data_IF_629432575507
#
_entry.id   IF_629432575507
#
_cell.length_a   1.000
_cell.length_b   1.000
_cell.length_c   1.000
_cell.angle_alpha   90.00
_cell.angle_beta   90.00
_cell.angle_gamma   90.00
#
_symmetry.space_group_name_H-M   'P 1'
#
loop_
_entity.id
_entity.type
_entity.pdbx_description
1 polymer ?
#
# COMPACT_ATOMS: atom_id res chain seq x y z
N UNK A 1 12.22 -20.84 -16.37
CA UNK A 1 12.45 -19.24 -16.15
C UNK A 1 13.36 -18.84 -16.48
N UNK A 2 14.30 -19.36 -17.57
CA UNK A 2 15.45 -18.95 -17.77
C UNK A 2 15.69 -17.48 -18.65
N UNK A 3 14.89 -16.93 -18.42
CA UNK A 3 14.85 -15.43 -19.09
C UNK A 3 15.16 -13.92 -18.10
N UNK A 4 14.43 -14.22 -16.94
CA UNK A 4 14.41 -13.64 -16.16
C UNK A 4 15.81 -13.89 -15.18
N UNK A 5 16.65 -12.65 -15.43
CA UNK A 5 18.12 -12.53 -14.87
C UNK A 5 18.47 -12.16 -13.49
N UNK A 6 16.68 -11.88 -12.83
CA UNK A 6 17.03 -11.94 -11.42
C UNK A 6 17.11 -13.30 -10.69
N UNK A 7 16.51 -14.41 -11.08
CA UNK A 7 16.83 -15.65 -10.93
C UNK A 7 18.48 -15.98 -10.97
N UNK A 8 19.17 -15.93 -11.73
CA UNK A 8 20.65 -16.20 -11.98
C UNK A 8 21.37 -15.13 -10.72
N UNK A 9 20.52 -14.13 -10.64
CA UNK A 9 21.78 -13.28 -9.42
C UNK A 9 21.17 -13.98 -8.19
N UNK A 10 19.92 -14.58 -8.11
CA UNK A 10 19.47 -14.91 -6.82
C UNK A 10 20.61 -16.52 -6.25
N UNK A 11 20.49 -17.33 -7.70
CA UNK A 11 21.16 -18.68 -7.37
C UNK A 11 22.47 -18.14 -7.00
N UNK A 12 23.21 -17.23 -7.90
CA UNK A 12 24.98 -16.78 -7.69
C UNK A 12 24.67 -16.45 -6.08
N UNK A 13 23.96 -15.91 -5.21
CA UNK A 13 23.85 -16.33 -3.88
C UNK A 13 24.56 -17.21 -2.64
N UNK A 14 24.50 -18.36 -4.07
CA UNK A 14 25.26 -19.71 -3.41
C UNK A 14 26.64 -19.48 -3.17
N UNK A 15 27.52 -18.63 -3.66
CA UNK A 15 29.30 -18.29 -4.06
C UNK A 15 29.33 -17.25 -3.00
N UNK A 16 28.76 -16.72 -1.76
CA UNK A 16 29.35 -16.01 -1.34
C UNK A 16 29.78 -16.40 0.24
N UNK A 17 30.55 -15.72 0.68
CA UNK A 17 30.36 -16.41 2.57
C UNK A 17 29.36 -16.60 3.27
N UNK A 18 28.07 -15.43 3.17
CA UNK A 18 27.05 -14.98 3.75
C UNK A 18 26.18 -14.37 3.25
N UNK A 19 24.78 -14.72 3.14
CA UNK A 19 23.59 -14.10 2.66
C UNK A 19 23.01 -14.00 3.89
N UNK A 20 22.65 -12.21 3.16
CA UNK A 20 21.58 -11.59 3.97
C UNK A 20 20.29 -11.55 3.57
N UNK A 21 19.09 -11.75 4.32
CA UNK A 21 18.19 -11.95 3.71
C UNK A 21 17.04 -10.74 4.84
N UNK A 22 16.27 -10.15 4.04
CA UNK A 22 15.32 -8.83 4.78
C UNK A 22 14.02 -9.51 5.53
N UNK A 23 14.18 -10.70 5.86
CA UNK A 23 12.77 -11.02 6.04
C UNK A 23 12.71 -12.90 6.39
N UNK A 24 11.61 -13.21 7.30
CA UNK A 24 11.95 -14.47 7.61
C UNK A 24 11.27 -15.49 6.13
N UNK A 25 10.11 -14.91 5.43
CA UNK A 25 10.24 -15.61 3.80
C UNK A 25 11.27 -15.88 2.89
N UNK A 26 12.33 -14.66 2.70
CA UNK A 26 12.96 -14.62 1.85
C UNK A 26 13.70 -15.96 2.49
N UNK A 27 14.21 -15.89 4.00
CA UNK A 27 14.78 -17.01 4.09
C UNK A 27 14.61 -18.50 3.67
N UNK A 28 12.92 -18.47 3.71
CA UNK A 28 12.15 -19.86 3.78
C UNK A 28 12.22 -20.05 2.23
N UNK A 29 12.38 -19.36 1.49
CA UNK A 29 12.36 -19.31 0.13
C UNK A 29 13.77 -19.67 -0.62
N UNK A 30 14.78 -19.30 -0.01
CA UNK A 30 16.25 -19.54 -0.36
C UNK A 30 16.54 -20.99 -0.29
N UNK A 31 15.79 -21.60 1.02
CA UNK A 31 16.30 -23.00 1.36
C UNK A 31 15.57 -23.71 0.66
N UNK A 32 14.36 -23.06 -0.04
CA UNK A 32 13.74 -23.98 -0.70
C UNK A 32 13.99 -24.31 -2.00
N UNK A 33 14.40 -23.09 -2.82
CA UNK A 33 14.73 -22.74 -3.79
C UNK A 33 16.10 -24.15 -4.06
N UNK A 34 17.31 -24.29 -3.48
CA UNK A 34 18.22 -25.10 -3.88
C UNK A 34 18.64 -26.16 -2.57
N UNK A 35 19.47 -27.08 -2.78
CA UNK A 35 20.13 -27.47 -1.87
C UNK A 35 21.27 -27.10 -0.98
N UNK A 36 21.76 -26.20 -1.81
CA UNK A 36 23.30 -25.48 -1.79
C UNK A 36 22.64 -24.29 -0.53
N UNK A 37 21.38 -23.99 -0.80
CA UNK A 37 20.98 -22.85 0.82
C UNK A 37 20.68 -23.10 1.79
N UNK A 38 20.44 -24.91 1.89
CA UNK A 38 19.62 -25.14 3.27
C UNK A 38 21.17 -25.51 4.36
N UNK A 39 22.21 -25.72 4.01
CA UNK A 39 23.25 -25.61 4.68
C UNK A 39 24.07 -24.25 4.67
N UNK A 40 23.92 -23.08 3.43
CA UNK A 40 24.58 -21.70 3.60
C UNK A 40 24.23 -20.94 4.99
N UNK A 41 25.50 -20.09 5.25
CA UNK A 41 25.06 -18.91 6.11
C UNK A 41 24.40 -17.83 5.84
N UNK A 42 23.07 -17.88 6.53
CA UNK A 42 21.87 -16.82 6.15
C UNK A 42 21.72 -16.12 7.59
N UNK A 43 21.88 -15.02 7.62
CA UNK A 43 21.38 -14.30 8.60
C UNK A 43 20.37 -13.28 7.93
N UNK A 44 19.49 -12.77 8.88
CA UNK A 44 17.88 -12.43 9.04
C UNK A 44 18.53 -11.03 9.15
N UNK A 45 18.77 -10.04 8.10
CA UNK A 45 18.72 -8.55 8.04
C UNK A 45 17.44 -7.62 8.37
N UNK A 46 16.82 -7.39 8.80
CA UNK A 46 15.41 -6.63 8.54
C UNK A 46 15.99 -5.17 8.13
N UNK A 47 14.93 -4.45 6.99
CA UNK A 47 15.30 -3.38 6.76
C UNK A 47 14.76 -2.53 7.82
N UNK A 48 15.58 -1.25 7.95
CA UNK A 48 15.38 -0.14 9.14
C UNK A 48 14.55 0.76 8.57
N UNK A 49 13.51 1.18 10.27
CA UNK A 49 12.42 1.98 9.60
C UNK A 49 12.72 3.47 10.23
N UNK A 50 12.12 4.12 9.46
CA UNK A 50 12.43 5.81 10.47
C UNK A 50 11.42 5.60 11.09
N UNK A 51 12.49 5.87 12.65
CA UNK A 51 11.71 6.40 13.93
C UNK A 51 11.54 7.98 14.05
N UNK A 52 10.64 8.69 13.52
CA UNK A 52 10.73 10.18 13.32
C UNK A 52 9.99 10.26 14.85
N UNK A 53 10.61 11.26 15.77
CA UNK A 53 9.85 12.07 16.86
C UNK A 53 9.09 13.29 15.87
N UNK A 54 7.42 13.67 16.53
CA UNK A 54 6.63 14.37 16.16
C UNK A 54 5.77 14.89 17.34
N UNK A 55 5.03 16.12 17.40
CA UNK A 55 4.08 16.25 18.01
C UNK A 55 3.31 16.22 17.67
N UNK A 56 2.09 15.51 18.72
CA UNK A 56 0.40 15.55 18.35
C UNK A 56 -0.21 16.79 17.18
N UNK A 57 0.04 17.65 17.57
CA UNK A 57 -0.10 18.91 16.87
C UNK A 57 0.64 18.64 15.32
N UNK A 58 1.63 18.35 15.12
CA UNK A 58 2.27 18.15 13.80
C UNK A 58 1.62 17.47 12.90
N UNK A 59 1.02 16.27 13.83
CA UNK A 59 0.25 15.20 13.13
C UNK A 59 -1.18 15.35 12.56
N UNK A 60 -1.99 16.46 13.53
CA UNK A 60 -3.17 16.82 13.27
C UNK A 60 -3.03 18.02 12.09
N UNK A 61 -1.74 19.14 12.08
CA UNK A 61 -1.88 19.51 10.74
C UNK A 61 -1.73 18.86 9.61
N UNK A 62 -1.07 17.82 9.55
CA UNK A 62 -0.90 16.91 8.38
C UNK A 62 -2.27 16.04 7.65
N UNK A 63 -2.80 15.86 8.92
CA UNK A 63 -4.31 15.41 8.90
C UNK A 63 -5.43 16.25 7.96
N UNK A 64 -4.94 17.33 8.82
CA UNK A 64 -6.11 18.58 8.10
C UNK A 64 -6.15 19.11 6.41
N UNK A 65 -4.25 18.91 6.18
CA UNK A 65 -4.18 19.21 4.80
C UNK A 65 -4.72 18.57 4.45
N UNK A 66 -4.36 16.82 4.45
CA UNK A 66 -5.08 15.67 4.03
C UNK A 66 -6.75 15.78 3.60
N UNK A 67 -7.46 16.46 4.78
CA UNK A 67 -9.04 15.99 4.69
C UNK A 67 -8.91 17.33 3.62
N UNK A 68 -8.18 18.85 4.30
CA UNK A 68 -8.53 19.86 2.62
C UNK A 68 -8.34 19.15 1.51
N UNK A 69 -7.14 18.32 1.31
CA UNK A 69 -7.12 17.73 -0.47
C UNK A 69 -7.87 17.20 -0.88
N UNK A 70 -9.29 15.94 0.15
CA UNK A 70 -10.14 15.52 -0.29
C UNK A 70 -11.34 16.60 -0.73
N UNK A 71 -11.23 17.43 0.42
CA UNK A 71 -12.23 18.51 0.34
C UNK A 71 -12.38 19.12 -1.07
N UNK A 72 -10.98 19.78 -1.55
CA UNK A 72 -10.85 20.25 -2.77
C UNK A 72 -11.15 19.64 -4.04
N UNK A 73 -11.17 18.45 -4.08
CA UNK A 73 -11.15 17.15 -4.88
C UNK A 73 -12.52 17.08 -4.91
N UNK A 74 -13.65 16.86 -3.82
CA UNK A 74 -14.85 15.26 -4.13
C UNK A 74 -15.89 16.75 -3.14
N UNK A 75 -15.74 18.10 -2.37
CA UNK A 75 -16.44 18.87 -1.86
C UNK A 75 -16.82 18.22 -0.62
N UNK A 76 -16.06 17.32 0.11
CA UNK A 76 -16.16 17.00 1.81
C UNK A 76 -15.49 16.98 2.65
N UNK A 77 -14.86 17.11 3.86
CA UNK A 77 -13.91 16.47 4.55
C UNK A 77 -14.42 15.38 5.06
N UNK A 78 -13.37 14.57 4.81
CA UNK A 78 -13.49 13.25 5.98
C UNK A 78 -13.43 13.38 6.95
N UNK A 79 -13.82 12.31 8.02
CA UNK A 79 -13.50 12.25 9.06
C UNK A 79 -12.14 11.44 9.10
N UNK A 80 -11.71 10.48 8.32
CA UNK A 80 -10.83 9.33 8.54
C UNK A 80 -10.05 9.49 6.76
N UNK A 81 -8.67 9.58 7.25
CA UNK A 81 -7.80 9.75 5.90
C UNK A 81 -7.15 7.95 6.12
N UNK A 82 -7.28 7.41 5.06
CA UNK A 82 -6.43 5.90 4.71
C UNK A 82 -5.64 6.47 3.60
N UNK A 83 -4.67 5.44 3.68
CA UNK A 83 -3.38 5.42 2.70
C UNK A 83 -2.66 4.57 2.39
N UNK A 84 -2.59 4.09 1.11
CA UNK A 84 -1.87 2.90 0.32
C UNK A 84 -0.94 3.65 -0.40
N UNK A 85 0.67 3.39 -0.36
CA UNK A 85 1.84 3.87 -1.15
C UNK A 85 2.72 2.55 -2.16
N UNK A 86 2.35 2.16 -2.90
CA UNK A 86 2.73 0.99 -3.48
C UNK A 86 3.13 1.29 -5.07
N UNK A 87 3.73 -0.07 -5.23
CA UNK A 87 3.69 0.12 -6.58
C UNK A 87 2.24 -0.80 -7.43
N UNK A 88 2.35 -0.23 -8.28
CA UNK A 88 0.75 -1.22 -9.21
C UNK A 88 1.52 -2.37 -9.50
N UNK A 89 1.66 -3.28 -8.73
CA UNK A 89 1.72 -5.15 -9.35
C UNK A 89 1.28 -6.00 -8.09
N UNK A 90 0.53 -7.23 -8.77
CA UNK A 90 -0.13 -8.18 -8.52
C UNK A 90 0.56 -8.40 -7.08
N UNK A 91 1.58 -8.08 -6.41
CA UNK A 91 1.95 -9.15 -5.97
C UNK A 91 1.76 -8.04 -4.07
N UNK A 92 1.39 -6.57 -4.89
CA UNK A 92 0.89 -5.70 -3.11
C UNK A 92 -0.48 -5.83 -2.95
N UNK A 93 -1.11 -6.95 -3.74
CA UNK A 93 -2.67 -6.69 -3.13
C UNK A 93 -3.56 -5.97 -3.18
N UNK A 94 -3.59 -4.81 -3.94
CA UNK A 94 -4.21 -3.70 -4.35
C UNK A 94 -6.17 -4.15 -4.34
N UNK A 95 -6.56 -5.07 -4.45
CA UNK A 95 -7.63 -6.15 -4.94
C UNK A 95 -8.30 -5.70 -3.12
N UNK A 96 -7.55 -6.43 -2.79
CA UNK A 96 -7.70 -6.56 -1.20
C UNK A 96 -8.23 -5.20 -0.15
N UNK A 97 -7.88 -4.13 -0.79
CA UNK A 97 -7.73 -2.63 -0.05
C UNK A 97 -9.24 -2.55 -0.38
N UNK A 98 -9.82 -2.71 -1.66
CA UNK A 98 -11.14 -2.33 -2.32
C UNK A 98 -12.48 -3.34 -0.88
N UNK A 99 -11.92 -4.68 -1.25
CA UNK A 99 -12.65 -5.67 -0.28
C UNK A 99 -12.82 -5.03 1.18
N UNK A 100 -11.40 -4.65 1.46
CA UNK A 100 -11.52 -4.52 3.54
C UNK A 100 -12.57 -3.09 3.49
N UNK A 101 -12.22 -2.03 2.19
CA UNK A 101 -13.25 -0.95 2.24
C UNK A 101 -14.49 -1.01 2.01
N UNK A 102 -15.37 -2.43 1.18
CA UNK A 102 -16.40 -2.70 1.01
C UNK A 102 -17.32 -3.46 2.29
N UNK A 103 -16.81 -3.62 3.36
CA UNK A 103 -17.15 -4.26 4.61
C UNK A 103 -17.22 -3.16 5.35
N UNK A 104 -15.71 -2.29 5.56
CA UNK A 104 -15.80 -1.01 6.09
C UNK A 104 -16.82 -0.10 5.99
N UNK A 105 -17.33 0.48 4.23
CA UNK A 105 -18.38 1.08 4.28
C UNK A 105 -19.91 0.85 5.19
N UNK A 106 -19.88 -0.57 4.77
CA UNK A 106 -21.41 -0.94 5.63
C UNK A 106 -21.35 -0.01 6.66
N UNK A 107 -20.04 -0.24 7.68
CA UNK A 107 -19.89 0.18 9.07
C UNK A 107 -19.61 1.56 9.35
N UNK A 108 -19.25 2.21 8.55
CA UNK A 108 -19.21 3.72 8.34
C UNK A 108 -20.35 4.55 7.78
N UNK A 109 -21.44 3.44 7.42
CA UNK A 109 -22.17 3.91 7.05
C UNK A 109 -23.49 3.93 8.11
N UNK A 110 -23.39 2.67 8.70
CA UNK A 110 -24.02 2.82 9.93
C UNK A 110 -23.96 3.98 11.30
N UNK A 111 -22.80 3.63 10.93
CA UNK A 111 -22.29 5.48 12.15
C UNK A 111 -22.14 6.51 11.26
N UNK A 112 -22.43 6.96 10.65
CA UNK A 112 -22.84 7.76 9.57
C UNK A 112 -21.40 9.16 9.21
N UNK A 113 -19.78 8.41 9.38
CA UNK A 113 -19.12 8.55 9.34
C UNK A 113 -18.11 8.27 7.76
N UNK A 114 -17.50 8.93 7.83
CA UNK A 114 -16.74 9.37 6.34
C UNK A 114 -15.25 8.86 6.29
N UNK A 115 -14.92 8.29 5.20
CA UNK A 115 -13.49 7.79 5.22
C UNK A 115 -13.10 8.33 3.30
N UNK A 116 -11.62 8.96 3.23
CA UNK A 116 -11.14 8.67 1.91
C UNK A 116 -9.51 7.91 1.57
N UNK A 117 -9.11 7.12 0.79
CA UNK A 117 -8.63 6.37 0.60
C UNK A 117 -7.73 7.25 -0.87
N UNK A 118 -6.30 7.85 -0.19
CA UNK A 118 -5.19 8.47 -1.05
C UNK A 118 -4.80 6.93 -1.44
N UNK A 119 -4.55 6.35 -2.47
CA UNK A 119 -4.30 5.44 -3.34
C UNK A 119 -3.07 5.82 -4.23
N UNK A 120 -1.57 6.09 -3.83
CA UNK A 120 -0.67 5.88 -4.85
C UNK A 120 0.17 5.04 -5.03
N UNK A 121 -0.20 4.67 -6.39
CA UNK A 121 0.26 3.84 -7.23
C UNK A 121 0.38 3.89 -8.33
N UNK A 122 1.35 3.33 -8.94
CA UNK A 122 1.52 3.19 -10.62
C UNK A 122 2.48 2.08 -11.38
N UNK A 123 2.53 1.43 -12.15
CA UNK A 123 3.45 0.65 -13.00
C UNK A 123 4.13 1.27 -14.11
N UNK A 124 3.80 2.77 -14.15
CA UNK A 124 5.07 3.17 -14.79
C UNK A 124 5.58 4.54 -14.12
N UNK A 125 6.60 5.58 -15.03
CA UNK A 125 7.30 6.73 -14.40
C UNK A 125 6.41 7.69 -13.84
N UNK A 126 6.95 8.53 -13.02
CA UNK A 126 6.07 9.96 -12.59
C UNK A 126 5.97 10.40 -14.24
N UNK A 127 4.77 11.60 -14.24
CA UNK A 127 3.89 12.09 -14.91
C UNK A 127 4.75 13.90 -15.43
N UNK A 128 5.06 14.00 -16.26
CA UNK A 128 5.26 15.85 -16.10
C UNK A 128 4.34 16.83 -15.47
N UNK A 129 4.78 17.18 -14.57
CA UNK A 129 3.93 18.31 -13.77
C UNK A 129 2.97 19.31 -14.92
N UNK A 130 3.61 19.43 -16.16
CA UNK A 130 2.46 19.88 -17.05
C UNK A 130 1.29 19.34 -17.29
N UNK A 131 1.89 17.87 -17.83
CA UNK A 131 0.35 16.77 -17.98
C UNK A 131 -0.35 17.00 -16.66
N UNK A 132 0.44 16.96 -15.77
CA UNK A 132 -0.25 17.16 -14.54
C UNK A 132 -2.13 18.06 -14.42
N UNK A 133 -0.86 19.63 -14.76
CA UNK A 133 -2.19 20.27 -14.76
C UNK A 133 -3.26 20.59 -15.53
N UNK A 134 -2.89 19.67 -16.95
CA UNK A 134 -3.53 19.66 -18.47
C UNK A 134 -4.18 18.59 -17.75
N UNK A 135 -4.27 17.74 -17.02
CA UNK A 135 -5.29 16.29 -16.55
C UNK A 135 -5.90 17.12 -15.72
N UNK A 136 -5.82 18.03 -14.67
CA UNK A 136 -6.07 18.58 -13.89
C UNK A 136 -7.76 19.11 -14.83
N UNK A 137 -7.18 20.23 -15.22
CA UNK A 137 -7.87 21.45 -15.80
C UNK A 137 -9.03 20.64 -16.85
N UNK A 138 -8.61 19.70 -17.40
CA UNK A 138 -9.49 18.92 -18.53
C UNK A 138 -10.54 18.23 -17.98
N UNK A 139 -10.12 17.13 -17.51
CA UNK A 139 -10.88 16.19 -16.80
C UNK A 139 -10.89 15.85 -14.98
N UNK A 140 -10.55 16.76 -14.61
CA UNK A 140 -10.60 17.04 -13.06
C UNK A 140 -9.86 15.50 -12.21
N UNK A 141 -8.38 15.24 -13.22
CA UNK A 141 -7.79 14.79 -12.11
C UNK A 141 -7.27 14.68 -11.19
N UNK A 142 -7.04 13.72 -10.14
CA UNK A 142 -7.11 12.48 -10.47
C UNK A 142 -8.59 12.15 -9.97
N UNK A 143 -9.24 12.81 -9.60
CA UNK A 143 -10.79 12.62 -9.63
C UNK A 143 -11.31 11.99 -10.59
N UNK A 144 -11.05 12.00 -12.00
CA UNK A 144 -11.46 11.30 -12.92
C UNK A 144 -10.19 10.98 -13.61
N UNK A 145 -9.96 9.84 -14.43
CA UNK A 145 -9.18 9.69 -15.37
C UNK A 145 -9.71 9.33 -16.88
N UNK A 146 -8.42 9.11 -17.73
CA UNK A 146 -8.80 8.62 -19.26
C UNK A 146 -7.52 8.05 -19.35
N UNK A 147 -8.15 6.68 -20.56
CA UNK A 147 -6.82 5.87 -21.17
C UNK A 147 -6.24 6.89 -21.47
N UNK A 148 -5.00 5.46 -21.84
CA UNK A 148 -3.76 6.36 -22.73
C UNK A 148 -2.98 7.47 -22.28
N UNK A 149 -2.06 7.54 -22.98
CA UNK A 149 -1.01 8.56 -21.80
C UNK A 149 -1.41 10.15 -22.23
N UNK A 150 -0.82 11.33 -21.39
CA UNK A 150 -0.40 10.89 -20.35
C UNK A 150 -1.12 10.25 -19.08
N UNK A 151 -2.00 9.74 -18.88
CA UNK A 151 -2.23 9.47 -17.50
C UNK A 151 -2.67 8.04 -17.49
N UNK A 152 -3.46 6.81 -17.75
CA UNK A 152 -3.05 5.59 -17.63
C UNK A 152 -2.60 4.71 -18.46
N UNK A 153 -1.72 3.96 -17.62
CA UNK A 153 -1.43 2.98 -18.86
C UNK A 153 -2.04 1.84 -19.01
N UNK A 154 -1.89 0.76 -19.71
CA UNK A 154 -2.65 -0.36 -19.53
C UNK A 154 -3.23 -1.56 -18.30
N UNK A 155 -2.61 -1.25 -17.38
CA UNK A 155 -2.76 -1.85 -15.79
C UNK A 155 -3.09 -1.34 -14.79
N UNK A 156 -2.80 0.42 -15.10
CA UNK A 156 -3.27 1.39 -14.33
C UNK A 156 -4.97 1.29 -14.95
N UNK A 157 -5.28 1.23 -16.29
CA UNK A 157 -6.86 1.76 -16.63
C UNK A 157 -7.33 0.18 -15.96
N UNK A 158 -7.02 -1.36 -15.92
CA UNK A 158 -8.03 -1.98 -15.72
C UNK A 158 -7.79 -2.01 -13.90
N UNK A 159 -7.09 -1.64 -13.41
CA UNK A 159 -7.49 -1.34 -12.27
C UNK A 159 -8.27 -0.19 -11.70
N UNK A 160 -8.31 1.20 -12.23
CA UNK A 160 -8.87 2.15 -12.08
C UNK A 160 -10.53 1.69 -12.52
N UNK A 161 -10.88 1.04 -13.66
CA UNK A 161 -12.19 0.27 -13.81
C UNK A 161 -12.67 -0.22 -12.23
N UNK A 162 -11.98 -1.07 -11.64
CA UNK A 162 -12.48 -1.96 -10.22
C UNK A 162 -12.42 -0.39 -9.07
N UNK A 163 -11.87 0.65 -9.52
CA UNK A 163 -12.22 1.74 -8.24
C UNK A 163 -13.23 2.31 -8.69
N UNK A 164 -13.34 2.57 -10.28
CA UNK A 164 -14.70 3.71 -10.23
C UNK A 164 -16.26 2.86 -10.08
N UNK A 165 -15.96 1.14 -10.19
CA UNK A 165 -16.97 0.38 -9.68
C UNK A 165 -17.17 0.40 -7.79
N UNK A 166 -16.12 0.70 -7.21
CA UNK A 166 -16.32 0.70 -5.64
C UNK A 166 -17.27 1.91 -5.53
N UNK A 167 -16.46 2.98 -6.53
CA UNK A 167 -16.70 4.19 -6.11
C UNK A 167 -17.75 5.00 -6.42
N UNK A 168 -18.70 4.21 -7.31
CA UNK A 168 -20.38 4.08 -7.64
C UNK A 168 -21.16 3.82 -6.63
N UNK A 169 -20.52 1.87 -6.08
CA UNK A 169 -21.57 1.84 -4.79
C UNK A 169 -21.35 2.51 -3.39
N UNK A 170 -20.18 3.35 -3.32
CA UNK A 170 -19.80 3.61 -1.92
C UNK A 170 -20.85 4.28 -1.91
N UNK A 171 -21.14 4.99 -0.65
CA UNK A 171 -21.12 6.40 -0.15
C UNK A 171 -20.22 6.95 -0.02
N UNK A 172 -20.31 6.72 1.89
CA UNK A 172 -19.20 7.07 3.20
C UNK A 172 -17.87 7.21 2.89
N UNK A 173 -17.27 6.26 2.17
CA UNK A 173 -15.94 5.81 1.55
C UNK A 173 -15.30 5.96 0.51
N UNK A 174 -14.56 6.88 -0.20
CA UNK A 174 -14.29 6.97 -1.20
C UNK A 174 -12.41 6.68 -1.73
N UNK A 175 -12.29 6.04 -2.70
CA UNK A 175 -10.71 5.87 -3.32
C UNK A 175 -10.49 6.73 -4.08
N UNK A 176 -9.32 7.93 -3.91
CA UNK A 176 -8.68 8.33 -4.68
C UNK A 176 -7.07 7.96 -5.36
N UNK A 177 -7.79 7.96 -6.60
CA UNK A 177 -6.54 7.03 -7.32
C UNK A 177 -5.50 8.24 -7.98
N UNK A 178 -4.09 8.11 -7.25
CA UNK A 178 -3.25 8.96 -7.45
C UNK A 178 -2.32 7.94 -8.17
N UNK A 179 -2.41 7.84 -9.81
CA UNK A 179 -1.76 7.06 -10.89
C UNK A 179 0.02 6.78 -10.46
N UNK A 180 0.59 8.06 -9.68
CA UNK A 180 1.97 7.79 -9.81
C UNK A 180 2.90 8.37 -8.35
N UNK A 181 3.75 8.17 -8.18
CA UNK A 181 4.82 8.90 -7.05
C UNK A 181 5.11 10.44 -7.08
N UNK A 182 5.24 11.02 -5.48
CA UNK A 182 4.90 12.27 -5.54
C UNK A 182 3.44 12.86 -4.55
N UNK A 183 3.95 13.75 -3.79
CA UNK A 183 2.37 14.13 -3.05
C UNK A 183 3.04 15.60 -3.17
N UNK A 184 3.07 16.26 -3.83
CA UNK A 184 3.41 18.05 -3.46
C UNK A 184 2.49 18.27 -4.79
N UNK A 185 2.44 19.34 -4.37
CA UNK A 185 1.58 20.38 -5.49
C UNK A 185 1.94 20.12 -6.60
N UNK A 186 3.31 19.81 -7.35
CA UNK A 186 3.82 19.80 -8.33
C UNK A 186 3.28 18.45 -8.69
N UNK A 187 3.38 17.58 -8.34
CA UNK A 187 3.06 16.12 -8.69
C UNK A 187 1.56 15.98 -8.74
N UNK A 188 0.64 16.80 -7.54
CA UNK A 188 -0.62 16.00 -7.40
C UNK A 188 -1.80 17.73 -7.97
N UNK A 189 -1.74 18.80 -8.65
CA UNK A 189 -2.05 19.78 -9.15
C UNK A 189 -2.38 20.66 -8.43
N UNK A 190 -3.31 21.94 -8.35
CA UNK A 190 -3.52 22.83 -8.19
C UNK A 190 -4.46 22.74 -6.79
N UNK A 191 -5.37 21.92 -6.78
CA UNK A 191 -6.26 21.49 -6.14
C UNK A 191 -5.27 21.06 -4.61
N UNK A 192 -4.26 20.49 -4.79
CA UNK A 192 -3.63 20.25 -3.76
C UNK A 192 -3.00 21.48 -2.66
N UNK A 193 -3.06 21.79 -1.65
CA UNK A 193 -2.83 22.73 -0.54
C UNK A 193 -1.57 23.54 -0.84
N UNK A 194 -0.87 24.43 -0.76
CA UNK A 194 0.25 24.65 -1.31
C UNK A 194 1.51 24.44 -0.44
N UNK A 195 1.16 24.51 0.67
CA UNK A 195 2.32 23.77 1.78
C UNK A 195 2.55 22.28 1.66
N UNK A 196 1.72 21.69 1.44
CA UNK A 196 1.79 19.67 1.64
C UNK A 196 2.89 19.76 1.09
N UNK A 197 3.77 18.85 1.52
CA UNK A 197 5.08 17.73 2.03
C UNK A 197 4.85 16.65 1.67
N UNK A 198 5.43 15.83 0.99
CA UNK A 198 5.52 14.10 0.64
C UNK A 198 5.26 13.88 2.12
N UNK A 199 5.85 14.37 3.12
CA UNK A 199 6.02 13.62 4.60
C UNK A 199 4.65 13.90 4.85
N UNK A 200 3.76 14.79 4.38
CA UNK A 200 2.55 14.79 5.31
C UNK A 200 1.24 13.49 4.70
N UNK A 201 1.46 13.19 3.99
CA UNK A 201 0.68 11.70 3.39
C UNK A 201 0.94 10.67 4.44
N UNK A 202 2.08 10.54 4.89
CA UNK A 202 2.76 9.71 6.17
C UNK A 202 2.27 9.95 7.64
N UNK A 203 2.57 11.51 8.19
CA UNK A 203 2.05 12.08 8.98
C UNK A 203 0.89 12.18 9.61
N UNK A 204 -0.21 12.55 8.23
CA UNK A 204 -1.62 12.33 8.22
C UNK A 204 -2.63 11.64 8.10
N UNK A 205 -2.19 10.32 8.03
CA UNK A 205 -2.85 9.36 7.63
C UNK A 205 -3.40 8.58 9.12
N UNK A 206 -3.98 8.12 9.07
CA UNK A 206 -4.90 7.29 10.69
C UNK A 206 -5.00 6.28 10.03
N UNK A 207 -4.74 5.51 8.97
CA UNK A 207 -4.25 4.41 8.60
C UNK A 207 -4.02 4.10 7.00
N UNK A 208 -2.70 3.17 7.00
CA UNK A 208 -1.91 2.80 6.26
C UNK A 208 -2.46 1.53 6.15
N UNK A 209 -2.89 0.96 4.50
CA UNK A 209 -2.55 -0.48 4.20
C UNK A 209 -1.40 -1.06 3.47
N UNK A 210 -1.40 -2.38 3.71
CA UNK A 210 -0.30 -3.15 3.41
C UNK A 210 -0.92 -4.28 2.88
N UNK A 211 -1.74 -4.83 1.84
CA UNK A 211 -2.26 -6.13 1.69
C UNK A 211 -1.57 -6.73 0.84
N UNK A 212 -0.14 -7.34 1.08
CA UNK A 212 0.57 -7.85 -0.08
C UNK A 212 0.70 -9.30 0.29
N UNK A 213 0.09 -9.98 -1.17
CA UNK A 213 0.43 -11.54 -0.82
C UNK A 213 2.46 -11.68 -1.39
N UNK A 214 3.02 -11.15 -1.69
CA UNK A 214 4.32 -11.24 -1.90
C UNK A 214 5.04 -9.80 -1.78
N UNK A 215 5.78 -9.48 -0.73
CA UNK A 215 6.74 -8.98 0.10
C UNK A 215 7.68 -8.80 0.93
N UNK A 216 9.02 -9.18 0.17
CA UNK A 216 10.18 -9.49 0.84
C UNK A 216 10.46 -8.63 2.28
N UNK A 217 10.03 -7.41 2.11
CA UNK A 217 9.85 -6.43 3.56
C UNK A 217 8.34 -5.57 4.20
N UNK A 218 9.00 -4.45 3.03
CA UNK A 218 7.56 -3.78 3.14
C UNK A 218 7.55 -2.58 4.13
N UNK A 219 8.72 -1.78 3.85
CA UNK A 219 9.00 -0.46 4.58
C UNK A 219 7.87 0.40 4.99
N UNK A 220 7.12 0.64 3.77
CA UNK A 220 6.54 2.07 3.89
C UNK A 220 4.64 1.86 4.37
N UNK A 221 4.75 0.49 4.40
CA UNK A 221 3.79 0.08 5.61
C UNK A 221 3.48 -0.03 6.76
N UNK A 222 4.86 0.36 7.17
CA UNK A 222 4.85 1.03 8.70
C UNK A 222 5.74 2.12 8.95
N UNK A 223 5.67 2.76 8.16
CA UNK A 223 6.22 4.31 7.95
C UNK A 223 5.30 5.44 8.64
N UNK A 224 3.64 5.14 8.49
CA UNK A 224 3.16 5.79 9.53
C UNK A 224 2.85 5.39 10.97
N UNK A 225 3.26 4.37 11.33
CA UNK A 225 3.56 4.30 12.91
C UNK A 225 4.56 5.28 13.24
N UNK A 226 4.95 5.31 13.35
CA UNK A 226 6.40 6.53 13.53
C UNK A 226 5.64 7.80 13.46
N UNK A 227 4.04 8.17 13.33
CA UNK A 227 3.44 9.45 13.13
C UNK A 227 2.25 8.99 14.26
N UNK A 228 2.22 7.70 14.93
CA UNK A 228 0.74 7.33 15.61
C UNK A 228 -0.23 6.74 14.33
N UNK A 229 -0.29 6.17 13.22
CA UNK A 229 -0.98 5.92 12.05
C UNK A 229 -1.11 4.52 12.84
N UNK A 230 -2.12 3.77 12.17
CA UNK A 230 -2.44 2.26 12.26
C UNK A 230 -2.29 1.92 10.71
N UNK A 231 -1.23 0.58 11.08
CA UNK A 231 -0.86 0.12 10.01
C UNK A 231 -1.69 -1.61 9.76
N UNK A 232 -2.77 -1.75 8.84
CA UNK A 232 -3.02 -2.67 8.16
C UNK A 232 -1.85 -3.59 7.25
N UNK A 233 -1.27 -4.64 7.74
CA UNK A 233 -0.26 -5.49 7.03
C UNK A 233 -0.79 -7.02 6.64
N UNK A 234 -0.50 -7.47 5.34
CA UNK A 234 -0.52 -8.89 5.59
C UNK A 234 0.35 -9.74 6.16
N UNK A 235 -0.40 -10.93 6.90
CA UNK A 235 0.67 -11.89 7.48
C UNK A 235 2.25 -12.14 6.94
N UNK A 236 1.87 -12.11 5.34
CA UNK A 236 2.70 -12.67 4.41
C UNK A 236 4.22 -11.74 4.07
N UNK A 237 3.67 -10.32 4.59
CA UNK A 237 5.05 -8.79 4.77
C UNK A 237 6.03 -10.02 5.78
N UNK A 238 7.14 -9.61 5.19
CA UNK A 238 8.84 -9.58 6.17
C UNK A 238 8.48 -8.59 6.85
N UNK A 239 7.92 -7.41 6.86
CA UNK A 239 7.58 -6.04 7.97
C UNK A 239 6.90 -7.15 9.31
N UNK A 240 6.14 -8.21 9.01
CA UNK A 240 5.63 -8.91 9.95
C UNK A 240 6.36 -9.43 10.99
N UNK A 241 7.63 -10.22 10.16
CA UNK A 241 8.37 -10.93 10.80
C UNK A 241 9.51 -10.16 11.91
N UNK A 242 9.92 -8.76 11.50
CA UNK A 242 10.27 -7.51 11.88
C UNK A 242 9.58 -6.92 13.28
N UNK A 243 8.31 -6.92 13.07
CA UNK A 243 7.51 -6.33 13.80
C UNK A 243 7.29 -7.32 15.18
N UNK A 244 7.40 -8.46 14.65
CA UNK A 244 7.56 -9.82 15.76
C UNK A 244 8.56 -9.70 16.10
N UNK A 245 9.57 -9.85 16.14
CA UNK A 245 11.09 -9.45 16.47
C UNK A 245 11.08 -8.82 17.82
N UNK A 246 10.98 -7.23 17.37
CA UNK A 246 11.45 -6.11 18.31
C UNK A 246 10.41 -6.20 19.38
N UNK A 247 9.09 -6.62 19.09
CA UNK A 247 7.71 -6.94 20.22
C UNK A 247 7.96 -8.45 21.10
N UNK A 248 8.64 -8.76 20.55
CA UNK A 248 8.82 -10.33 20.99
C UNK A 248 7.20 -11.48 21.13
N UNK A 249 6.99 -10.76 20.46
CA UNK A 249 5.63 -11.59 19.81
C UNK A 249 4.11 -10.93 20.47
N UNK A 250 4.41 -9.85 20.86
CA UNK A 250 3.56 -9.25 21.91
C UNK A 250 2.81 -8.19 20.82
N UNK A 251 0.98 -8.18 20.98
CA UNK A 251 -0.05 -6.84 20.01
C UNK A 251 0.85 -5.77 20.07
N UNK A 252 0.74 -5.32 18.73
CA UNK A 252 0.99 -3.74 19.10
C UNK A 252 -0.37 -3.21 18.66
N UNK A 253 -0.71 -2.19 19.50
CA UNK A 253 -2.25 -1.43 19.31
C UNK A 253 -2.29 -0.76 18.00
N UNK A 254 -1.74 -0.24 17.51
CA UNK A 254 -1.22 0.75 16.01
C UNK A 254 -0.83 -0.62 15.13
N UNK A 255 -1.10 -1.87 15.10
CA UNK A 255 -0.78 -2.69 13.90
C UNK A 255 -1.47 -4.03 14.00
N UNK A 256 -2.27 -3.97 12.91
CA UNK A 256 -3.23 -5.49 12.69
C UNK A 256 -2.94 -6.15 11.38
N UNK A 257 -2.92 -7.29 11.89
CA UNK A 257 -1.89 -8.31 10.84
C UNK A 257 -3.46 -9.12 10.39
N UNK A 258 -3.70 -9.06 9.17
CA UNK A 258 -4.43 -9.78 8.41
C UNK A 258 -4.18 -11.38 7.84
N UNK A 259 -4.29 -12.00 8.72
CA UNK A 259 -4.17 -13.45 7.68
C UNK A 259 -4.75 -13.31 6.62
N UNK A 260 -4.44 -13.88 5.53
CA UNK A 260 -5.21 -14.48 3.91
C UNK A 260 -5.08 -15.74 3.92
N UNK A 261 -4.03 -16.16 5.19
CA UNK A 261 -3.61 -17.62 4.28
C UNK A 261 -4.32 -18.52 5.83
N UNK A 262 -5.21 -17.79 6.72
CA UNK A 262 -5.70 -19.17 7.34
C UNK A 262 -6.79 -19.05 7.03
N UNK A 263 -7.52 -20.60 6.47
CA UNK A 263 -8.65 -21.36 5.99
C UNK A 263 -9.74 -21.27 6.51
N UNK A 264 -9.48 -20.97 8.08
CA UNK A 264 -10.50 -21.76 9.37
C UNK A 264 -11.65 -21.77 8.65
N UNK A 265 -12.61 -22.70 8.21
CA UNK A 265 -13.58 -22.99 8.41
C UNK A 265 -14.39 -22.89 7.09
N UNK A 266 -13.64 -22.90 5.74
CA UNK A 266 -14.00 -23.45 4.48
C UNK A 266 -13.73 -24.92 4.15
N UNK A 267 -14.85 -25.41 3.84
CA UNK A 267 -14.44 -27.02 2.88
C UNK A 267 -14.54 -26.69 1.41
N UNK A 268 -12.81 -27.08 1.10
CA UNK A 268 -12.85 -26.63 -0.39
C UNK A 268 -12.83 -27.88 -0.92
N UNK A 269 -14.05 -27.72 -2.03
CA UNK A 269 -14.31 -28.92 -2.99
C UNK A 269 -12.82 -29.25 -3.56
N UNK A 270 -12.41 -27.97 -4.17
CA UNK A 270 -11.30 -28.42 -5.20
C UNK A 270 -10.47 -26.95 -5.29
N UNK A 271 -8.94 -27.08 -6.19
CA UNK A 271 -8.81 -25.79 -6.37
C UNK A 271 -9.24 -25.21 -6.90
N UNK A 272 -10.29 -25.00 -8.00
CA UNK A 272 -11.31 -24.04 -8.44
C UNK A 272 -11.91 -23.10 -7.24
N UNK A 273 -12.17 -23.74 -5.78
CA UNK A 273 -12.89 -23.14 -4.82
C UNK A 273 -11.94 -22.54 -4.58
N UNK A 274 -10.64 -22.51 -4.22
CA UNK A 274 -9.04 -21.89 -3.68
C UNK A 274 -9.28 -20.88 -4.08
N UNK A 275 -9.53 -20.64 -5.60
CA UNK A 275 -9.11 -19.74 -6.91
C UNK A 275 -10.15 -18.56 -6.22
N UNK A 276 -10.89 -18.69 -5.77
CA UNK A 276 -11.96 -17.96 -5.28
C UNK A 276 -11.93 -17.34 -3.50
N UNK A 277 -11.12 -17.87 -3.25
CA UNK A 277 -10.56 -16.82 -1.98
C UNK A 277 -9.63 -15.47 -2.29
N UNK A 278 -10.59 -14.33 -1.83
CA UNK A 278 -9.75 -13.59 -1.86
C UNK A 278 -9.40 -12.81 -1.20
#
# INVERSE_FOLDING_TARGET
QNSFFKHAIVEASRYCDGIYAVGDYVVSELRFLAPEFQTANIDIVYNGIPAYQISTSDKLQSKEKLQLYCENLLGYRPDFVFTHVTRLIISKGLWRDLRVLEKMEKEFRTQGKTAVLFLLSTEVSRRNSRDIYNMESTYDWPVAHREGWPDLSGGEAAFYSAIQEFNAKSRNVKVIFINQFGFEPKSCGARMPKDMEFMDIRKGSDVEFGQSIYEPFGISQLEPLSFGGICVISSVCGCAGFLRDVTNGHDVKNVIIADYTELKNRRFGDIEDMLHID
#
